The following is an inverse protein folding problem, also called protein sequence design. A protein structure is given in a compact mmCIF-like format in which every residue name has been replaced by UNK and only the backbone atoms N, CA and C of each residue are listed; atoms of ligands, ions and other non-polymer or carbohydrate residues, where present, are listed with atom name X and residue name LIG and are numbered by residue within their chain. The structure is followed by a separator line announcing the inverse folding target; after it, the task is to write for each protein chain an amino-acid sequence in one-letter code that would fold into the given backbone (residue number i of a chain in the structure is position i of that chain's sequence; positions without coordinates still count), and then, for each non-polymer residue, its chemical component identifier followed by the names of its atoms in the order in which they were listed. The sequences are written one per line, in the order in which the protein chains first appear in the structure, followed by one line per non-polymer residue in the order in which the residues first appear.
data_IF_029028684421
#
_entry.id   IF_029028684421
#
_cell.length_a   1.000
_cell.length_b   1.000
_cell.length_c   1.000
_cell.angle_alpha   90.00
_cell.angle_beta   90.00
_cell.angle_gamma   90.00
#
_symmetry.space_group_name_H-M   'P 1'
#
loop_
_entity.id
_entity.type
_entity.pdbx_description
1 polymer ?
#
# COMPACT_ATOMS: atom_id res chain seq x y z
N UNK A 1 -6.60 9.43 0.78
CA UNK A 1 -7.29 8.87 2.17
C UNK A 1 -6.22 8.27 2.75
N UNK A 2 -5.62 8.13 4.59
CA UNK A 2 -4.56 7.38 4.97
C UNK A 2 -5.34 6.24 5.49
N UNK A 3 -4.30 5.16 5.91
CA UNK A 3 -4.29 4.34 6.22
C UNK A 3 -3.65 2.80 6.79
N UNK A 4 -3.55 2.59 7.94
CA UNK A 4 -2.62 1.82 8.43
C UNK A 4 -2.85 0.53 8.45
N UNK A 5 -2.48 -0.84 8.62
CA UNK A 5 -2.28 -1.83 7.67
C UNK A 5 -1.03 -3.20 8.39
N UNK A 6 -1.95 -4.05 9.24
CA UNK A 6 -0.92 -5.11 10.02
C UNK A 6 -1.28 -6.25 8.88
N UNK A 7 -0.64 -6.65 7.95
CA UNK A 7 -1.08 -7.76 6.61
C UNK A 7 -0.53 -9.30 7.56
N UNK A 8 0.76 -8.70 8.39
CA UNK A 8 1.80 -9.96 8.47
C UNK A 8 1.83 -9.62 9.80
N UNK A 9 2.02 -11.17 11.01
CA UNK A 9 3.02 -10.71 12.66
C UNK A 9 3.61 -9.31 12.14
N UNK A 10 4.31 -8.77 12.42
CA UNK A 10 5.37 -7.86 13.11
C UNK A 10 5.69 -6.93 11.72
N UNK A 11 4.98 -6.96 10.77
CA UNK A 11 5.05 -6.00 9.34
C UNK A 11 3.98 -5.29 9.22
N UNK A 12 4.18 -4.22 9.86
CA UNK A 12 3.44 -2.85 9.72
C UNK A 12 3.40 -1.89 9.01
N UNK A 13 2.94 -1.24 8.53
CA UNK A 13 3.12 -0.11 7.15
C UNK A 13 1.90 0.77 7.33
N UNK A 14 2.10 1.94 6.43
CA UNK A 14 0.88 3.30 6.36
C UNK A 14 0.79 3.35 4.89
N UNK A 15 -0.34 3.32 4.49
CA UNK A 15 -0.96 3.69 3.04
C UNK A 15 -1.84 5.06 2.76
N UNK A 16 -1.35 5.56 1.49
CA UNK A 16 -2.09 7.08 1.59
C UNK A 16 -2.60 6.08 0.18
N UNK A 17 -3.82 6.24 -0.28
CA UNK A 17 -4.65 6.41 -1.28
C UNK A 17 -5.35 7.47 -1.87
N UNK A 18 -4.66 8.06 -3.50
CA UNK A 18 -5.25 9.27 -3.79
C UNK A 18 -6.26 8.58 -4.73
N UNK A 19 -7.11 8.66 -4.84
CA UNK A 19 -8.37 8.41 -6.01
C UNK A 19 -8.16 8.91 -7.16
N UNK A 20 -8.66 8.33 -7.86
CA UNK A 20 -8.40 9.12 -9.32
C UNK A 20 -9.96 10.15 -9.49
N UNK A 21 -9.66 10.66 -10.50
CA UNK A 21 -10.57 11.95 -11.15
C UNK A 21 -10.64 11.75 -12.31
N UNK A 22 -11.27 12.75 -12.71
CA UNK A 22 -11.27 12.88 -14.34
C UNK A 22 -9.81 13.17 -15.52
N UNK A 23 -9.05 14.10 -14.97
CA UNK A 23 -7.85 13.89 -15.48
C UNK A 23 -6.44 13.12 -14.74
N UNK A 24 -6.52 12.00 -13.65
CA UNK A 24 -5.59 11.51 -13.26
C UNK A 24 -6.02 10.37 -12.50
N UNK A 25 -5.42 8.83 -13.20
CA UNK A 25 -5.67 8.09 -12.26
C UNK A 25 -5.43 7.69 -10.73
N UNK A 26 -6.31 6.81 -10.20
CA UNK A 26 -5.59 6.34 -8.61
C UNK A 26 -4.66 6.34 -8.03
N UNK A 27 -3.97 6.52 -7.39
CA UNK A 27 -2.40 6.16 -6.90
C UNK A 27 -2.44 5.87 -5.37
N UNK A 28 -1.80 5.45 -5.30
CA UNK A 28 -1.18 4.52 -3.98
C UNK A 28 0.30 4.12 -3.78
N UNK A 29 0.74 4.67 -2.40
CA UNK A 29 1.65 4.81 -1.75
C UNK A 29 2.05 4.11 -0.46
N UNK A 30 2.82 2.92 -0.21
CA UNK A 30 3.19 2.42 0.90
C UNK A 30 3.90 3.00 1.95
N UNK A 31 4.01 2.92 3.19
CA UNK A 31 4.94 3.43 3.72
C UNK A 31 5.40 1.78 5.03
N UNK A 32 6.68 1.36 4.82
CA UNK A 32 6.97 0.32 5.82
C UNK A 32 7.35 0.73 7.34
N UNK A 33 7.15 0.29 8.15
CA UNK A 33 7.38 0.45 9.34
C UNK A 33 9.79 0.08 9.45
N UNK A 34 10.26 0.88 9.52
CA UNK A 34 11.88 0.56 9.75
C UNK A 34 12.09 -0.84 9.82
N UNK A 35 11.78 -1.69 11.17
CA UNK A 35 12.26 -2.83 11.47
C UNK A 35 11.62 -4.05 10.51
N UNK A 36 10.90 -3.77 9.44
CA UNK A 36 10.08 -4.65 8.47
C UNK A 36 11.06 -5.48 7.89
N UNK A 37 12.35 -5.05 7.31
CA UNK A 37 13.55 -5.93 6.69
C UNK A 37 14.39 -6.66 8.00
N UNK A 38 13.95 -6.38 8.82
CA UNK A 38 14.94 -7.54 9.84
C UNK A 38 13.71 -9.13 10.14
N UNK A 39 12.34 -8.43 9.38
CA UNK A 39 11.41 -9.99 9.38
C UNK A 39 11.01 -10.56 7.94
N UNK A 40 11.37 -9.98 7.16
CA UNK A 40 11.28 -10.15 5.45
C UNK A 40 12.24 -9.60 4.28
N UNK A 41 12.76 -10.23 3.68
CA UNK A 41 13.52 -9.79 2.80
C UNK A 41 13.04 -8.44 1.95
N UNK A 42 13.95 -8.29 1.37
CA UNK A 42 13.25 -6.80 0.33
C UNK A 42 12.37 -6.92 -0.38
N UNK A 43 12.64 -7.80 -1.17
CA UNK A 43 11.57 -8.41 -2.52
C UNK A 43 10.41 -8.77 -1.57
N UNK A 44 10.50 -9.65 -0.34
CA UNK A 44 9.03 -10.03 0.07
C UNK A 44 8.40 -8.95 0.96
N UNK A 45 8.67 -7.46 1.07
CA UNK A 45 8.57 -6.43 1.29
C UNK A 45 7.63 -5.78 0.05
N UNK A 46 8.51 -5.60 -1.12
CA UNK A 46 8.22 -4.97 -2.46
C UNK A 46 6.88 -6.30 -3.07
N UNK A 47 6.93 -7.14 -2.74
CA UNK A 47 5.71 -8.23 -3.76
C UNK A 47 4.64 -7.38 -2.60
N UNK A 48 4.62 -7.59 -1.06
CA UNK A 48 3.70 -7.21 -0.52
C UNK A 48 2.89 -6.15 -0.91
N UNK A 49 4.15 -4.92 -0.65
CA UNK A 49 3.56 -3.71 -0.97
C UNK A 49 3.04 -3.67 -2.18
N UNK A 50 2.99 -4.24 -3.59
CA UNK A 50 2.93 -3.85 -4.74
C UNK A 50 1.60 -4.40 -4.53
N UNK A 51 1.30 -5.20 -3.98
CA UNK A 51 0.07 -6.34 -3.87
C UNK A 51 -0.64 -5.27 -3.07
N UNK A 52 -0.73 -4.94 -1.69
CA UNK A 52 -1.56 -3.60 -1.10
C UNK A 52 -1.66 -2.40 -2.06
N UNK A 53 -0.80 -2.00 -2.99
CA UNK A 53 -1.13 -0.60 -3.82
C UNK A 53 -2.00 -0.88 -4.72
N UNK A 54 -1.92 -2.44 -5.62
CA UNK A 54 -2.42 -2.62 -6.74
C UNK A 54 -4.14 -2.66 -6.52
N UNK A 55 -4.51 -3.13 -5.51
CA UNK A 55 -5.73 -3.32 -4.35
C UNK A 55 -6.14 -1.91 -4.08
N UNK A 56 -5.24 -1.22 -3.57
CA UNK A 56 -6.32 0.13 -3.30
C UNK A 56 -6.09 1.16 -4.56
N UNK A 57 -5.14 0.99 -5.79
CA UNK A 57 -5.67 1.65 -6.77
C UNK A 57 -7.08 1.07 -7.47
N UNK A 58 -7.18 -0.43 -7.55
CA UNK A 58 -7.85 -0.38 -7.96
C UNK A 58 -9.49 -0.20 -7.51
N UNK A 59 -9.71 -0.37 -5.99
CA UNK A 59 -10.94 -0.41 -4.96
C UNK A 59 -10.75 1.70 -5.43
N UNK A 60 -9.42 2.34 -5.41
CA UNK A 60 -9.84 3.99 -5.82
C UNK A 60 -10.38 4.41 -6.72
N UNK A 61 -10.13 3.44 -7.81
CA UNK A 61 -10.90 3.62 -9.41
C UNK A 61 -12.47 3.57 -9.43
N UNK A 62 -12.70 2.48 -8.77
CA UNK A 62 -14.28 1.74 -8.36
C UNK A 62 -15.05 2.81 -7.71
N UNK A 63 -14.51 3.92 -6.62
CA UNK A 63 -14.84 5.29 -5.56
C UNK A 63 -15.31 6.21 -6.56
N UNK A 64 -15.54 6.60 -8.05
CA UNK A 64 -15.79 7.36 -9.00
C UNK A 64 -17.35 7.34 -9.24
#
# INVERSE_FOLDING_TARGET
MAYAFLPLPRIRLASILYPGDDEFPARASVLFDAASSHYMTTDGLALLGAGLVGRLIKAGNALK
#
